data_IF_094301777100
#
_entry.id   IF_094301777100
#
_cell.length_a   1.000
_cell.length_b   1.000
_cell.length_c   1.000
_cell.angle_alpha   90.00
_cell.angle_beta   90.00
_cell.angle_gamma   90.00
#
_symmetry.space_group_name_H-M   'P 1'
#
loop_
_entity.id
_entity.type
_entity.pdbx_description
1 polymer ?
#
# COMPACT_ATOMS: atom_id res chain seq x y z
N UNK A 1 -14.90 7.30 4.24
CA UNK A 1 -14.07 7.60 3.85
C UNK A 1 -13.42 8.98 3.97
N UNK A 2 -14.14 10.27 3.26
CA UNK A 2 -14.08 11.71 3.21
C UNK A 2 -14.16 12.12 4.62
N UNK A 3 -14.94 11.61 5.40
CA UNK A 3 -15.40 12.10 6.92
C UNK A 3 -13.95 11.99 7.59
N UNK A 4 -12.94 10.33 7.44
CA UNK A 4 -11.93 10.04 8.10
C UNK A 4 -10.65 11.15 7.90
N UNK A 5 -10.40 11.86 6.23
CA UNK A 5 -9.81 13.02 5.96
C UNK A 5 -9.63 14.24 6.44
N UNK A 6 -11.45 14.09 6.42
CA UNK A 6 -11.43 15.98 7.42
C UNK A 6 -11.20 15.75 8.90
N UNK A 7 -11.99 14.36 9.45
CA UNK A 7 -11.29 14.55 10.70
C UNK A 7 -9.89 14.34 11.37
N UNK A 8 -9.02 13.68 10.24
CA UNK A 8 -7.38 13.64 10.57
C UNK A 8 -7.06 14.97 10.54
N UNK A 9 -7.47 15.72 9.32
CA UNK A 9 -7.03 17.31 9.10
C UNK A 9 -7.78 17.89 9.59
N UNK A 10 -8.68 17.89 10.64
CA UNK A 10 -8.83 18.85 11.80
C UNK A 10 -8.16 18.33 12.95
N UNK A 11 -7.51 17.24 13.11
CA UNK A 11 -6.74 16.80 14.02
C UNK A 11 -5.16 17.28 14.07
N UNK A 12 -4.57 17.23 12.64
CA UNK A 12 -3.45 17.98 12.33
C UNK A 12 -3.65 19.39 12.87
N UNK A 13 -5.02 20.18 12.10
CA UNK A 13 -5.00 21.65 12.67
C UNK A 13 -4.88 21.82 14.18
N UNK A 14 -5.72 20.94 14.73
CA UNK A 14 -5.54 20.87 16.20
C UNK A 14 -4.36 20.85 17.12
N UNK A 15 -3.29 19.71 16.31
CA UNK A 15 -2.31 19.55 17.08
C UNK A 15 -1.09 21.06 16.15
N UNK A 16 -1.36 21.55 15.66
CA UNK A 16 -0.75 22.78 15.14
C UNK A 16 -1.25 24.14 16.39
N UNK A 17 -2.19 23.73 16.28
CA UNK A 17 -2.76 25.12 17.33
C UNK A 17 -2.35 24.77 18.86
N UNK A 18 -2.56 23.32 19.07
CA UNK A 18 -2.47 22.55 20.56
C UNK A 18 -1.01 22.25 20.88
N UNK A 19 -0.42 22.12 19.70
CA UNK A 19 0.96 20.90 20.55
C UNK A 19 0.24 19.46 20.87
N UNK A 20 1.46 18.13 21.13
CA UNK A 20 0.75 17.00 21.42
C UNK A 20 -0.13 17.05 22.02
N UNK A 21 -1.29 15.98 21.91
CA UNK A 21 -2.45 15.75 22.80
C UNK A 21 -2.20 14.37 23.39
N UNK A 22 -2.85 14.16 24.10
CA UNK A 22 -3.31 13.08 24.53
C UNK A 22 -3.72 11.97 23.74
N UNK A 23 -3.89 10.60 23.61
CA UNK A 23 -4.67 9.31 23.03
C UNK A 23 -6.37 9.86 23.26
N UNK A 24 -6.63 9.90 24.55
CA UNK A 24 -8.01 10.17 25.01
C UNK A 24 -8.09 11.47 24.34
N UNK A 25 -7.56 12.64 24.54
CA UNK A 25 -7.66 14.00 23.94
C UNK A 25 -8.26 14.03 21.97
N UNK A 26 -6.90 13.53 21.61
CA UNK A 26 -7.20 12.98 20.01
C UNK A 26 -8.41 11.90 19.82
N UNK A 27 -8.47 11.03 20.57
CA UNK A 27 -9.69 10.46 20.50
C UNK A 27 -11.11 11.11 20.40
N UNK A 28 -11.81 12.07 21.05
CA UNK A 28 -12.53 13.04 21.55
C UNK A 28 -12.43 13.69 20.46
N UNK A 29 -10.91 14.23 19.81
CA UNK A 29 -11.39 15.55 18.91
C UNK A 29 -11.86 14.37 17.82
N UNK A 30 -11.17 13.23 17.31
CA UNK A 30 -11.32 12.69 15.79
C UNK A 30 -12.79 11.80 15.75
N UNK A 31 -13.39 10.71 17.17
CA UNK A 31 -14.71 10.76 16.94
C UNK A 31 -15.95 10.66 17.49
N UNK A 32 -15.70 12.31 18.35
CA UNK A 32 -16.89 12.79 19.38
C UNK A 32 -17.20 12.54 20.13
N UNK A 33 -16.73 11.72 20.81
CA UNK A 33 -17.33 10.69 21.92
C UNK A 33 -16.91 11.20 23.16
N UNK A 34 -17.71 11.51 24.15
CA UNK A 34 -17.56 12.08 25.82
C UNK A 34 -16.50 11.43 26.60
N UNK A 35 -16.91 9.60 26.36
CA UNK A 35 -16.39 8.43 27.28
C UNK A 35 -15.51 7.25 26.38
N UNK A 36 -14.50 7.40 26.42
CA UNK A 36 -13.46 6.35 25.82
C UNK A 36 -12.41 5.86 27.24
N UNK A 37 -12.15 4.57 27.25
CA UNK A 37 -11.26 4.00 27.80
C UNK A 37 -10.20 4.40 27.38
N UNK A 38 -8.55 4.44 28.44
CA UNK A 38 -7.87 4.68 27.50
C UNK A 38 -7.19 4.13 26.71
N UNK A 39 -6.82 2.63 26.68
CA UNK A 39 -6.65 1.51 26.13
C UNK A 39 -7.39 1.41 24.31
N UNK A 40 -8.65 1.55 25.09
CA UNK A 40 -9.63 1.47 23.68
C UNK A 40 -9.12 2.73 22.74
N UNK A 41 -8.37 4.49 23.02
CA UNK A 41 -8.35 5.37 22.72
C UNK A 41 -6.70 5.31 21.98
N UNK A 42 -6.28 5.04 22.81
CA UNK A 42 -4.66 4.44 21.97
C UNK A 42 -5.16 3.65 21.11
N UNK A 43 -5.40 2.72 20.90
CA UNK A 43 -5.71 1.61 20.13
C UNK A 43 -6.22 2.56 18.53
N UNK A 44 -7.40 2.90 18.93
CA UNK A 44 -8.15 3.52 17.61
C UNK A 44 -7.65 4.28 17.23
N UNK A 45 -6.55 5.38 18.37
CA UNK A 45 -5.79 6.18 17.62
C UNK A 45 -4.38 6.06 16.74
N UNK A 46 -4.14 5.03 17.11
CA UNK A 46 -3.06 4.38 16.55
C UNK A 46 -3.16 3.65 15.01
N UNK A 47 -4.58 3.14 15.09
CA UNK A 47 -4.98 2.40 14.05
C UNK A 47 -5.04 3.66 12.93
N UNK A 48 -6.23 4.66 13.22
CA UNK A 48 -6.62 6.38 12.50
C UNK A 48 -5.19 6.85 11.86
N UNK A 49 -4.21 6.58 13.31
CA UNK A 49 -2.42 7.59 12.33
C UNK A 49 -1.51 7.05 11.53
N UNK A 50 -1.84 5.55 11.57
CA UNK A 50 -0.99 4.14 11.00
C UNK A 50 -0.74 4.39 9.70
N UNK A 51 -1.67 5.74 8.63
CA UNK A 51 -1.48 6.00 7.60
C UNK A 51 -1.12 7.65 7.07
N UNK A 52 -1.09 8.05 7.93
CA UNK A 52 -0.53 9.67 8.26
C UNK A 52 0.47 10.32 8.05
N UNK A 53 1.28 10.57 7.19
CA UNK A 53 2.71 10.85 7.71
C UNK A 53 2.63 12.22 8.17
N UNK A 54 2.28 12.51 8.61
CA UNK A 54 1.74 14.01 9.51
C UNK A 54 1.95 13.82 11.01
N UNK A 55 1.45 12.93 10.85
CA UNK A 55 1.03 12.52 12.73
C UNK A 55 2.09 11.26 13.32
N UNK A 56 2.10 11.06 14.75
CA UNK A 56 2.84 10.46 15.14
C UNK A 56 2.06 9.71 16.45
N UNK A 57 1.86 8.59 16.73
CA UNK A 57 1.11 8.01 17.61
C UNK A 57 2.78 7.52 18.68
N UNK A 58 2.47 7.66 20.18
CA UNK A 58 3.77 7.00 20.67
C UNK A 58 2.99 5.80 21.78
N UNK A 59 1.93 5.81 21.65
CA UNK A 59 0.85 5.11 22.73
C UNK A 59 0.16 5.69 23.92
N UNK A 60 0.73 7.16 24.35
CA UNK A 60 -0.01 7.80 25.03
C UNK A 60 -0.13 9.24 24.72
N UNK A 61 0.75 9.79 23.58
CA UNK A 61 0.46 10.85 22.89
C UNK A 61 0.08 10.99 21.06
N UNK A 62 -0.60 11.79 20.78
CA UNK A 62 -0.55 12.27 19.57
C UNK A 62 0.51 13.42 19.45
N UNK A 63 1.35 13.54 18.05
CA UNK A 63 1.71 14.88 18.04
C UNK A 63 1.59 14.76 16.70
N UNK A 64 2.55 16.13 15.88
CA UNK A 64 2.62 16.47 14.61
C UNK A 64 3.81 15.70 14.37
N UNK A 65 4.78 14.90 13.27
CA UNK A 65 6.12 14.72 13.50
C UNK A 65 6.71 15.89 13.51
N UNK A 66 7.29 16.53 13.71
CA UNK A 66 8.79 17.40 14.17
C UNK A 66 9.05 17.39 12.70
N UNK A 67 8.18 18.87 11.94
CA UNK A 67 8.13 18.86 10.74
C UNK A 67 8.96 18.23 10.00
N UNK A 68 8.33 17.03 9.87
CA UNK A 68 9.38 15.86 8.54
C UNK A 68 9.28 17.13 7.19
N UNK A 69 10.63 17.80 6.68
CA UNK A 69 10.70 19.01 5.75
C UNK A 69 9.84 18.21 4.52
N UNK A 70 9.44 18.82 4.17
CA UNK A 70 8.60 18.34 2.51
C UNK A 70 9.27 19.09 1.84
N UNK A 71 10.23 18.72 0.91
CA UNK A 71 11.55 19.43 0.60
C UNK A 71 10.62 19.32 -1.23
N UNK A 72 11.20 20.09 -1.74
CA UNK A 72 11.02 20.23 -3.82
C UNK A 72 11.50 19.01 -4.14
N UNK A 73 11.05 18.40 -4.81
CA UNK A 73 11.69 17.48 -5.65
C UNK A 73 12.54 17.15 -6.34
N UNK A 74 13.19 17.92 -6.23
CA UNK A 74 14.98 18.56 -6.44
C UNK A 74 15.43 18.53 -5.47
N UNK A 75 15.30 19.05 -4.61
CA UNK A 75 15.91 18.72 -3.36
C UNK A 75 16.01 17.37 -2.65
N UNK A 76 14.76 16.42 -2.85
CA UNK A 76 14.37 15.51 -2.46
C UNK A 76 15.38 14.43 -2.37
N UNK A 77 15.91 13.67 -1.08
CA UNK A 77 16.51 12.67 -1.72
C UNK A 77 15.54 11.13 -1.15
N UNK A 78 15.91 10.16 -2.53
CA UNK A 78 15.08 8.92 -2.80
C UNK A 78 16.55 7.80 -2.74
N UNK A 79 16.39 6.87 -2.05
CA UNK A 79 16.86 5.55 -1.97
C UNK A 79 16.57 4.42 -2.57
N UNK A 80 16.06 4.21 -3.95
CA UNK A 80 15.61 3.07 -4.73
C UNK A 80 16.29 1.91 -4.24
N UNK A 81 15.26 0.49 -4.34
CA UNK A 81 16.02 -0.74 -3.63
C UNK A 81 15.27 -1.44 -4.36
N UNK A 82 15.99 -2.91 -4.68
CA UNK A 82 15.12 -3.90 -5.07
C UNK A 82 15.99 -5.22 -4.29
N UNK A 83 14.92 -6.10 -4.14
CA UNK A 83 15.94 -7.46 -3.31
C UNK A 83 15.70 -8.91 -4.15
N UNK A 84 16.27 -9.84 -4.48
CA UNK A 84 15.96 -10.94 -4.60
C UNK A 84 15.72 -11.75 -3.92
N UNK A 85 14.63 -12.77 -3.48
CA UNK A 85 14.82 -13.32 -2.96
C UNK A 85 14.31 -15.05 -3.01
N UNK A 86 14.60 -16.05 -2.19
CA UNK A 86 14.32 -17.64 -2.57
C UNK A 86 12.59 -18.21 -2.86
N UNK A 87 11.67 -17.13 -3.24
CA UNK A 87 10.86 -16.87 -3.61
C UNK A 87 9.71 -15.41 -3.14
N UNK A 88 8.37 -16.41 -3.18
CA UNK A 88 7.72 -14.53 -3.08
C UNK A 88 7.16 -14.63 -2.06
N UNK A 89 6.95 -15.15 -0.90
CA UNK A 89 5.84 -15.53 0.72
C UNK A 89 7.36 -14.87 1.62
N UNK A 90 7.26 -13.32 2.23
CA UNK A 90 8.33 -12.89 3.08
C UNK A 90 7.98 -13.53 4.29
N UNK A 91 6.96 -14.65 4.69
CA UNK A 91 6.69 -15.55 5.84
C UNK A 91 7.47 -16.73 5.67
N UNK A 92 7.64 -16.98 4.50
CA UNK A 92 8.72 -18.45 4.26
C UNK A 92 9.89 -18.70 3.45
N UNK A 93 10.00 -17.53 2.78
CA UNK A 93 11.17 -17.07 2.10
C UNK A 93 12.60 -16.78 2.58
N UNK A 94 13.26 -15.87 2.10
CA UNK A 94 14.28 -15.23 2.64
C UNK A 94 15.08 -14.45 1.25
N UNK A 95 15.74 -13.16 1.92
CA UNK A 95 16.52 -12.54 0.80
C UNK A 95 17.67 -12.92 0.39
N UNK A 96 18.22 -13.12 -0.74
CA UNK A 96 18.77 -13.49 -1.45
C UNK A 96 20.01 -12.47 -2.06
N UNK A 97 19.68 -11.11 -2.33
CA UNK A 97 20.53 -9.78 -2.87
C UNK A 97 19.19 -8.87 -2.60
N UNK A 98 20.46 -7.48 -2.23
CA UNK A 98 19.95 -6.59 -2.10
C UNK A 98 20.75 -5.16 -2.90
N UNK A 99 19.98 -4.52 -3.57
CA UNK A 99 20.74 -3.83 -4.45
C UNK A 99 19.74 -1.89 -4.10
N UNK A 100 20.57 -1.08 -3.76
CA UNK A 100 20.00 0.06 -3.85
C UNK A 100 21.46 1.50 -4.97
N UNK A 101 20.60 2.38 -4.82
CA UNK A 101 20.89 3.47 -5.50
C UNK A 101 20.13 4.55 -4.85
N UNK A 102 20.98 5.90 -4.52
CA UNK A 102 20.71 6.87 -4.08
C UNK A 102 20.69 8.26 -5.23
N UNK A 103 19.46 8.74 -5.08
CA UNK A 103 18.74 9.45 -6.32
C UNK A 103 19.07 11.44 -5.37
N UNK A 104 19.44 11.69 -6.07
CA UNK A 104 20.06 13.68 -5.73
C UNK A 104 19.99 14.76 -6.55
N UNK A 105 19.04 15.25 -6.25
CA UNK A 105 18.57 16.38 -7.53
C UNK A 105 18.80 15.61 -9.19
N UNK A 106 17.68 14.47 -8.95
CA UNK A 106 17.05 14.05 -9.60
C UNK A 106 18.28 13.47 -10.87
N UNK A 107 19.42 12.90 -10.04
CA UNK A 107 21.07 12.10 -10.90
C UNK A 107 21.16 10.81 -9.51
N UNK A 108 21.46 9.83 -9.76
CA UNK A 108 21.96 8.66 -9.56
C UNK A 108 23.36 9.46 -8.83
N UNK A 109 23.80 9.13 -7.43
CA UNK A 109 25.17 9.70 -6.83
C UNK A 109 25.68 8.64 -5.84
N UNK A 110 25.16 7.75 -5.79
CA UNK A 110 25.65 6.58 -4.66
C UNK A 110 25.31 5.16 -4.86
N UNK A 111 25.79 3.86 -4.48
CA UNK A 111 25.24 2.60 -4.96
C UNK A 111 24.95 2.02 -3.81
N UNK A 112 24.33 1.01 -3.59
CA UNK A 112 24.25 -0.05 -2.41
C UNK A 112 24.38 -1.64 -3.16
N UNK A 113 25.41 -2.75 -3.45
CA UNK A 113 24.73 -3.79 -3.27
C UNK A 113 25.66 -4.99 -2.48
N UNK A 114 25.19 -5.58 -1.80
CA UNK A 114 25.34 -6.85 -1.29
C UNK A 114 24.32 -8.62 -1.64
N UNK A 115 25.23 -9.31 -2.00
CA UNK A 115 24.53 -10.77 -1.85
C UNK A 115 24.43 -11.10 -0.53
N UNK A 116 23.40 -11.84 -0.29
CA UNK A 116 23.09 -11.91 1.39
C UNK A 116 23.00 -13.30 1.36
N UNK A 117 23.39 -14.21 2.44
CA UNK A 117 23.64 -16.07 2.97
C UNK A 117 21.69 -16.07 3.18
N UNK A 118 20.94 -17.04 2.77
CA UNK A 118 19.74 -16.74 2.94
C UNK A 118 19.57 -18.06 4.21
N UNK A 119 20.67 -18.40 4.34
CA UNK A 119 20.61 -19.80 5.09
C UNK A 119 19.56 -21.24 4.96
N UNK A 120 18.98 -21.23 3.73
CA UNK A 120 18.81 -21.93 3.18
C UNK A 120 19.05 -22.27 1.70
N UNK A 121 18.65 -23.34 0.95
CA UNK A 121 18.93 -23.70 -0.41
C UNK A 121 18.36 -22.72 -1.43
N UNK A 122 18.55 -21.76 -2.51
CA UNK A 122 17.97 -20.96 -3.76
C UNK A 122 17.50 -22.05 -4.91
N UNK A 123 15.89 -22.21 -4.91
CA UNK A 123 15.03 -22.87 -5.67
C UNK A 123 15.91 -22.82 -6.98
N UNK A 124 16.13 -23.64 -7.97
CA UNK A 124 16.48 -23.95 -9.34
C UNK A 124 15.62 -22.92 -9.89
N UNK A 125 14.29 -22.74 -9.75
CA UNK A 125 13.74 -21.84 -11.10
C UNK A 125 13.75 -20.23 -10.13
N UNK A 126 14.43 -19.76 -9.15
CA UNK A 126 15.24 -18.83 -9.02
C UNK A 126 16.35 -18.45 -9.20
N UNK A 127 17.34 -19.57 -9.21
CA UNK A 127 18.66 -19.85 -9.49
C UNK A 127 18.79 -19.04 -10.85
N UNK A 128 17.82 -19.71 -11.86
CA UNK A 128 18.12 -19.57 -13.57
C UNK A 128 17.25 -18.11 -13.30
N UNK A 129 16.38 -17.85 -13.01
CA UNK A 129 15.93 -16.42 -13.10
C UNK A 129 16.91 -15.27 -12.67
N UNK A 130 17.78 -15.30 -11.72
CA UNK A 130 18.17 -14.45 -10.98
C UNK A 130 20.45 -14.50 -11.57
N UNK A 131 20.30 -16.14 -12.14
CA UNK A 131 21.54 -16.40 -12.01
C UNK A 131 22.56 -16.72 -10.97
N UNK A 132 21.86 -16.02 -9.28
CA UNK A 132 22.69 -16.07 -8.30
C UNK A 132 22.86 -17.66 -8.10
N UNK A 133 23.98 -18.18 -7.62
CA UNK A 133 25.03 -19.24 -7.44
C UNK A 133 24.88 -19.85 -5.81
N UNK A 134 24.36 -20.93 -5.56
CA UNK A 134 24.39 -21.27 -4.30
C UNK A 134 25.67 -20.93 -3.31
N UNK A 135 26.92 -21.09 -3.98
CA UNK A 135 27.94 -21.33 -3.44
C UNK A 135 28.26 -19.68 -3.29
N UNK A 136 28.11 -18.81 -4.04
CA UNK A 136 28.36 -17.36 -3.53
C UNK A 136 27.20 -16.80 -2.51
N UNK A 137 26.24 -17.57 -2.70
CA UNK A 137 25.28 -17.11 -1.30
C UNK A 137 25.64 -18.06 0.35
N UNK A 138 26.42 -18.55 0.20
CA UNK A 138 27.01 -19.60 1.87
C UNK A 138 28.16 -18.84 2.15
N UNK A 139 28.86 -17.95 1.02
CA UNK A 139 29.63 -17.17 1.54
C UNK A 139 29.64 -15.71 1.90
N UNK A 140 28.43 -15.23 1.60
CA UNK A 140 27.78 -13.91 2.10
C UNK A 140 27.60 -13.85 3.14
N UNK A 141 27.49 -12.61 3.52
CA UNK A 141 27.09 -11.84 5.16
C UNK A 141 25.50 -12.25 5.05
N UNK A 142 25.35 -12.54 6.47
CA UNK A 142 24.45 -12.61 6.90
C UNK A 142 23.06 -11.51 6.74
N UNK A 143 22.07 -12.01 6.84
CA UNK A 143 20.67 -11.34 6.39
C UNK A 143 20.93 -10.09 7.22
N UNK A 144 21.02 -10.16 8.42
CA UNK A 144 21.25 -9.22 9.54
C UNK A 144 22.02 -7.77 9.51
N UNK A 145 22.92 -8.30 9.04
CA UNK A 145 24.69 -7.37 8.44
C UNK A 145 23.75 -6.34 7.80
N UNK A 146 23.60 -7.29 5.94
CA UNK A 146 22.80 -6.57 5.06
C UNK A 146 22.12 -5.67 5.37
N UNK A 147 20.83 -5.88 6.32
CA UNK A 147 19.87 -4.63 6.33
C UNK A 147 20.49 -3.95 6.73
N UNK A 148 21.41 -3.86 8.84
CA UNK A 148 21.65 -3.03 8.86
C UNK A 148 22.66 -1.72 7.93
N UNK A 149 23.00 -2.33 7.13
CA UNK A 149 24.05 -1.39 6.32
C UNK A 149 23.07 -0.74 4.93
N UNK A 150 22.13 -1.62 4.95
CA UNK A 150 21.65 -0.82 3.90
C UNK A 150 20.84 0.12 4.70
N UNK A 151 20.09 -0.11 5.79
CA UNK A 151 19.18 1.21 6.59
C UNK A 151 20.19 2.07 6.59
N UNK A 152 21.72 1.76 6.81
CA UNK A 152 22.50 3.12 7.52
C UNK A 152 22.84 3.88 6.38
N UNK A 153 22.80 2.99 5.07
CA UNK A 153 23.25 3.64 3.67
C UNK A 153 21.96 4.41 3.28
N UNK A 154 20.46 3.94 3.65
CA UNK A 154 19.02 4.65 3.47
C UNK A 154 19.18 5.84 4.19
N UNK A 155 19.32 5.56 5.67
CA UNK A 155 19.47 7.60 6.74
C UNK A 155 17.82 7.70 6.35
N UNK A 156 17.28 9.25 7.02
CA UNK A 156 16.44 9.55 6.11
C UNK A 156 15.86 9.78 4.88
N UNK A 157 16.31 9.10 3.90
CA UNK A 157 15.81 9.13 2.42
C UNK A 157 14.39 8.64 2.30
N UNK A 158 13.89 8.85 1.44
CA UNK A 158 12.35 8.07 1.36
C UNK A 158 13.15 7.12 0.42
N UNK A 159 12.62 5.98 0.79
CA UNK A 159 12.73 4.74 -0.05
C UNK A 159 11.89 4.29 -0.87
N UNK A 160 11.90 4.06 -2.12
CA UNK A 160 11.68 3.65 -3.41
C UNK A 160 11.64 2.22 -3.37
N UNK A 161 10.53 1.80 -4.28
CA UNK A 161 10.66 0.36 -5.10
C UNK A 161 9.60 0.19 -6.10
N UNK A 162 9.90 -0.81 -7.47
CA UNK A 162 9.03 -1.28 -7.96
C UNK A 162 7.91 -2.31 -7.56
N UNK A 163 6.87 -2.42 -7.59
CA UNK A 163 5.80 -2.73 -6.68
C UNK A 163 6.23 -3.27 -5.17
N UNK A 164 6.62 -2.00 -4.78
CA UNK A 164 7.30 -1.90 -3.43
C UNK A 164 6.44 -2.63 -2.75
N UNK A 165 5.78 -3.01 -2.31
CA UNK A 165 4.44 -4.03 -1.45
C UNK A 165 5.48 -4.98 -1.23
N UNK A 166 5.64 -5.64 -2.58
CA UNK A 166 6.65 -6.60 -2.40
C UNK A 166 8.10 -7.01 -1.38
N UNK A 167 8.91 -5.91 -1.51
CA UNK A 167 10.43 -5.72 -0.99
C UNK A 167 10.17 -5.53 0.55
N UNK A 168 8.51 -4.40 0.69
CA UNK A 168 8.86 -3.63 2.23
C UNK A 168 8.25 -4.87 3.38
N UNK A 169 7.55 -6.04 2.25
CA UNK A 169 7.56 -7.01 3.20
C UNK A 169 8.63 -8.00 3.94
N UNK A 170 9.32 -8.01 3.01
CA UNK A 170 10.83 -8.57 2.90
C UNK A 170 11.59 -7.86 4.02
N UNK A 171 11.45 -7.08 4.05
CA UNK A 171 12.49 -5.62 4.47
C UNK A 171 11.71 -6.02 6.05
N UNK A 172 10.31 -5.26 6.21
CA UNK A 172 9.60 -5.18 7.89
C UNK A 172 9.60 -6.60 8.47
N UNK A 173 10.16 -7.79 7.50
CA UNK A 173 10.48 -8.94 8.48
C UNK A 173 11.69 -9.16 9.18
N UNK A 174 12.68 -8.43 8.00
CA UNK A 174 14.00 -8.18 8.86
C UNK A 174 14.06 -7.67 10.35
N UNK A 175 13.33 -6.19 10.14
CA UNK A 175 12.88 -5.49 11.09
C UNK A 175 12.30 -5.62 12.53
N UNK A 176 11.58 -6.48 12.16
CA UNK A 176 10.37 -6.95 13.14
C UNK A 176 11.60 -8.53 13.88
N UNK A 177 12.14 -9.41 13.11
CA UNK A 177 12.94 -10.10 13.86
C UNK A 177 14.50 -9.09 14.42
N UNK A 178 15.24 -8.17 14.11
CA UNK A 178 16.12 -7.42 14.65
C UNK A 178 15.47 -6.69 15.63
N UNK A 179 14.64 -5.74 15.81
CA UNK A 179 14.21 -4.48 16.78
C UNK A 179 12.99 -4.86 17.12
N UNK A 180 12.36 -5.62 16.47
CA UNK A 180 10.35 -5.49 16.88
C UNK A 180 10.01 -4.53 16.01
N UNK A 181 10.74 -3.78 15.14
CA UNK A 181 10.17 -2.44 14.65
C UNK A 181 9.41 -2.65 13.10
N UNK A 182 8.97 -1.48 12.77
CA UNK A 182 8.37 -1.57 11.19
C UNK A 182 8.86 -0.59 10.82
N UNK A 183 9.12 -0.49 9.53
CA UNK A 183 9.40 1.61 8.92
C UNK A 183 8.30 2.16 9.16
N UNK A 184 8.90 3.54 9.45
CA UNK A 184 8.19 4.76 10.13
C UNK A 184 7.08 5.11 8.82
N UNK A 185 7.52 4.72 8.05
CA UNK A 185 6.58 5.17 6.30
C UNK A 185 7.35 3.65 5.43
N UNK A 186 6.06 3.55 4.38
CA UNK A 186 5.45 2.92 3.41
C UNK A 186 7.00 3.36 2.68
N UNK A 187 7.89 2.59 1.45
CA UNK A 187 8.00 2.87 0.70
C UNK A 187 7.12 3.11 -0.75
N UNK A 188 7.81 4.76 -1.37
CA UNK A 188 7.12 5.26 -2.43
C UNK A 188 7.01 3.66 -3.94
N UNK A 189 6.12 3.97 -4.44
CA UNK A 189 5.70 2.31 -5.70
C UNK A 189 5.45 3.21 -6.74
N UNK A 190 6.99 2.88 -7.33
CA UNK A 190 6.97 3.35 -8.98
C UNK A 190 5.96 2.87 -9.66
N UNK A 191 5.35 1.53 -9.17
CA UNK A 191 4.25 1.01 -10.54
C UNK A 191 2.63 1.63 -10.01
N UNK A 192 3.06 2.08 -8.73
CA UNK A 192 1.46 2.94 -7.93
C UNK A 192 1.65 4.34 -8.86
N UNK A 193 2.73 4.66 -8.86
CA UNK A 193 2.73 6.04 -9.36
C UNK A 193 2.41 6.21 -11.01
N UNK A 194 3.19 5.28 -11.85
CA UNK A 194 2.90 4.69 -13.60
C UNK A 194 1.53 4.31 -13.54
N UNK A 195 0.85 3.77 -12.55
CA UNK A 195 -0.64 3.43 -13.18
C UNK A 195 -1.55 5.21 -13.56
N UNK A 196 -0.79 6.15 -12.68
CA UNK A 196 -1.74 7.12 -11.81
C UNK A 196 -1.20 8.09 -13.06
N UNK A 197 0.10 8.13 -13.83
CA UNK A 197 0.61 9.10 -14.42
C UNK A 197 0.52 8.74 -15.65
N UNK A 198 0.32 7.28 -16.39
CA UNK A 198 0.19 6.35 -17.46
C UNK A 198 -1.29 6.41 -17.78
N UNK A 199 -2.43 6.58 -17.27
CA UNK A 199 -3.64 5.92 -17.27
C UNK A 199 -4.08 6.85 -18.81
N UNK A 200 -4.25 5.03 -19.43
CA UNK A 200 -4.69 5.16 -20.75
C UNK A 200 -3.39 5.09 -21.88
N UNK A 201 -2.42 5.47 -21.47
CA UNK A 201 -0.98 5.13 -22.35
C UNK A 201 -0.11 3.59 -21.91
N UNK A 202 -0.82 3.17 -20.61
CA UNK A 202 0.16 1.84 -20.90
C UNK A 202 -0.92 0.95 -20.02
N UNK A 203 -0.70 -0.55 -20.47
CA UNK A 203 -1.93 -1.35 -20.20
C UNK A 203 -0.94 -2.08 -18.84
N UNK A 204 0.31 -2.12 -19.22
CA UNK A 204 1.16 -2.86 -18.10
C UNK A 204 1.94 -2.09 -17.58
N UNK A 205 2.20 -2.12 -16.47
CA UNK A 205 3.38 -1.21 -15.68
C UNK A 205 4.38 -2.27 -14.64
N UNK A 206 4.71 -3.00 -15.46
CA UNK A 206 6.24 -3.77 -14.95
C UNK A 206 7.51 -3.01 -15.39
N UNK A 207 8.62 -3.11 -14.34
CA UNK A 207 9.63 -2.50 -14.97
C UNK A 207 9.82 -2.74 -16.01
N UNK A 208 10.29 -3.80 -16.66
CA UNK A 208 10.56 -3.82 -18.08
C UNK A 208 9.67 -3.52 -19.36
N UNK A 209 8.66 -3.41 -18.64
CA UNK A 209 7.52 -2.27 -20.14
C UNK A 209 7.82 -0.65 -19.80
N UNK A 210 7.82 -0.35 -18.15
CA UNK A 210 8.45 1.05 -18.10
C UNK A 210 9.34 1.49 -18.47
N UNK A 211 10.40 0.13 -18.31
CA UNK A 211 11.78 0.67 -19.04
C UNK A 211 12.12 1.04 -20.54
N UNK A 212 11.62 0.11 -21.24
CA UNK A 212 11.64 0.06 -22.70
C UNK A 212 10.26 1.45 -23.06
N UNK A 213 9.30 1.55 -22.44
CA UNK A 213 8.38 3.25 -22.76
C UNK A 213 9.41 4.01 -22.90
N UNK A 214 9.91 4.30 -21.21
CA UNK A 214 10.47 5.79 -21.29
C UNK A 214 12.24 5.84 -21.89
N UNK A 215 12.62 4.44 -22.79
CA UNK A 215 14.18 3.95 -23.36
C UNK A 215 14.77 4.61 -22.30
N UNK A 216 14.93 3.91 -21.00
CA UNK A 216 16.33 4.10 -19.75
C UNK A 216 17.34 3.03 -20.44
N UNK A 217 18.26 3.63 -20.10
CA UNK A 217 19.57 2.81 -20.10
C UNK A 217 19.54 1.22 -19.55
N UNK A 218 19.64 1.36 -18.60
CA UNK A 218 19.52 0.17 -17.37
C UNK A 218 18.33 -0.71 -18.21
N UNK A 219 18.40 -1.98 -18.29
CA UNK A 219 17.42 -3.14 -18.63
C UNK A 219 17.48 -4.48 -17.74
N UNK A 220 16.36 -4.23 -17.16
CA UNK A 220 16.03 -5.18 -15.82
C UNK A 220 16.17 -6.53 -16.22
N UNK A 221 17.17 -7.33 -15.25
CA UNK A 221 17.53 -8.69 -15.33
C UNK A 221 17.36 -9.53 -14.30
N UNK A 222 16.83 -9.04 -13.25
CA UNK A 222 16.55 -9.84 -12.01
C UNK A 222 17.77 -9.87 -11.22
N UNK A 223 18.67 -8.99 -11.36
CA UNK A 223 19.63 -8.81 -10.23
C UNK A 223 19.04 -7.49 -9.58
N UNK A 224 19.78 -7.64 -8.29
CA UNK A 224 18.88 -6.37 -7.40
C UNK A 224 19.72 -4.81 -7.30
N UNK A 225 20.71 -4.67 -8.14
CA UNK A 225 21.56 -3.72 -8.19
C UNK A 225 20.89 -3.04 -9.89
N UNK A 226 20.94 -3.56 -10.92
CA UNK A 226 20.49 -3.43 -12.28
C UNK A 226 18.90 -3.23 -12.05
N UNK A 227 17.85 -3.66 -10.88
CA UNK A 227 16.82 -3.19 -11.13
C UNK A 227 16.76 -2.11 -10.23
N UNK A 228 16.94 -2.07 -9.42
CA UNK A 228 17.03 -0.77 -8.56
C UNK A 228 17.72 0.66 -9.40
N UNK A 229 18.39 0.28 -10.41
CA UNK A 229 19.38 1.40 -11.15
C UNK A 229 18.38 1.73 -12.52
N UNK A 230 17.67 0.71 -12.74
CA UNK A 230 16.52 0.43 -14.07
C UNK A 230 15.04 1.43 -13.30
N UNK A 231 15.03 1.33 -11.98
CA UNK A 231 13.73 2.20 -11.14
C UNK A 231 13.83 3.10 -10.83
N UNK A 232 15.07 3.94 -10.39
CA UNK A 232 15.72 4.96 -10.42
C UNK A 232 15.66 6.01 -11.90
N UNK A 233 16.50 5.43 -12.82
CA UNK A 233 16.08 5.62 -13.79
C UNK A 233 14.21 6.15 -14.62
N UNK A 234 13.54 5.09 -14.12
CA UNK A 234 12.04 5.19 -14.34
C UNK A 234 11.27 6.19 -13.37
N UNK A 235 12.09 5.85 -12.07
CA UNK A 235 11.49 7.32 -11.33
C UNK A 235 11.80 8.54 -11.03
N UNK A 236 13.00 8.86 -11.27
CA UNK A 236 13.02 10.07 -12.76
C UNK A 236 11.85 10.80 -13.90
N UNK A 237 11.91 9.72 -14.57
CA UNK A 237 10.82 10.12 -15.71
C UNK A 237 9.26 10.36 -14.81
N UNK A 238 9.23 9.51 -14.11
CA UNK A 238 8.09 9.51 -13.20
C UNK A 238 7.84 11.10 -12.83
N UNK A 239 8.62 11.31 -12.05
CA UNK A 239 8.78 12.63 -11.13
C UNK A 239 8.92 13.79 -12.34
N UNK A 240 9.50 13.96 -13.13
CA UNK A 240 9.12 14.67 -14.55
C UNK A 240 7.46 14.44 -15.15
N UNK A 241 6.89 13.77 -15.27
CA UNK A 241 5.90 13.90 -15.30
C UNK A 241 4.42 14.10 -14.63
N UNK A 242 4.88 13.88 -13.28
CA UNK A 242 4.55 14.44 -12.18
C UNK A 242 4.68 15.99 -12.12
N UNK A 243 5.59 16.73 -12.16
CA UNK A 243 5.47 18.17 -12.66
C UNK A 243 5.04 18.64 -13.27
N UNK A 244 4.62 18.22 -14.53
CA UNK A 244 4.01 18.46 -15.46
C UNK A 244 2.77 19.06 -15.18
N UNK A 245 1.85 17.62 -14.11
CA UNK A 245 1.02 17.84 -13.47
C UNK A 245 0.70 18.61 -12.29
N UNK A 246 1.72 19.62 -11.99
CA UNK A 246 1.73 20.57 -10.35
C UNK A 246 2.02 19.76 -9.87
N UNK A 247 2.85 18.68 -9.61
CA UNK A 247 3.69 18.12 -8.09
C UNK A 247 4.67 18.74 -8.29
N UNK A 248 4.95 19.92 -7.09
CA UNK A 248 6.36 20.12 -6.80
C UNK A 248 7.13 19.58 -5.47
N UNK A 249 6.07 19.13 -4.78
CA UNK A 249 6.74 18.38 -3.66
C UNK A 249 6.47 16.97 -3.20
N UNK A 250 7.82 16.57 -2.43
CA UNK A 250 7.48 15.26 -2.04
C UNK A 250 6.22 14.50 -1.46
N UNK A 251 5.39 15.29 -0.18
CA UNK A 251 4.18 14.98 0.07
C UNK A 251 3.11 14.95 -1.62
N UNK A 252 3.05 15.58 -2.16
CA UNK A 252 2.34 15.05 -3.09
C UNK A 252 2.32 14.32 -4.63
N UNK A 253 3.68 13.60 -4.63
CA UNK A 253 4.33 12.98 -5.41
C UNK A 253 4.18 11.57 -4.95
N UNK A 254 3.72 11.48 -3.11
CA UNK A 254 3.70 10.52 -2.14
C UNK A 254 1.67 10.61 -2.49
N UNK A 255 1.18 11.53 -2.68
CA UNK A 255 -0.41 11.62 -2.64
C UNK A 255 -0.75 10.91 -4.35
N UNK A 256 0.39 11.08 -5.22
CA UNK A 256 -0.03 10.43 -6.81
C UNK A 256 -0.09 9.23 -6.22
N UNK A 257 0.80 8.54 -5.49
CA UNK A 257 1.44 7.18 -5.82
C UNK A 257 0.18 6.45 -4.93
N UNK A 258 -0.49 7.18 -4.10
CA UNK A 258 -1.14 6.71 -3.05
C UNK A 258 -2.39 5.62 -3.46
N UNK A 259 -2.79 4.84 -3.20
CA UNK A 259 -4.02 3.94 -3.62
C UNK A 259 -4.84 4.96 -3.52
N UNK A 260 -5.78 4.85 -5.20
CA UNK A 260 -6.94 5.44 -4.91
C UNK A 260 -8.35 4.91 -4.20
N UNK A 261 -8.51 5.71 -3.14
CA UNK A 261 -10.15 5.57 -2.53
C UNK A 261 -10.87 5.15 -3.39
N UNK A 262 -11.05 3.62 -3.60
CA UNK A 262 -12.99 3.29 -4.68
C UNK A 262 -13.62 3.76 -4.26
N UNK A 263 -13.80 4.74 -5.15
CA UNK A 263 -15.60 5.25 -4.74
C UNK A 263 -16.29 4.35 -3.96
N UNK A 264 -16.66 3.18 -4.33
CA UNK A 264 -17.30 1.94 -4.17
C UNK A 264 -16.81 2.04 -2.76
N UNK A 265 -15.82 2.28 -1.87
CA UNK A 265 -15.42 1.77 -0.61
C UNK A 265 -16.13 2.74 0.40
N UNK A 266 -16.53 4.11 -0.05
CA UNK A 266 -17.38 4.92 0.64
C UNK A 266 -19.04 4.41 0.86
N UNK A 267 -19.49 3.65 -0.17
CA UNK A 267 -20.36 2.93 -0.05
C UNK A 267 -20.61 1.86 0.75
N UNK A 268 -19.40 1.33 1.42
CA UNK A 268 -19.66 0.31 2.53
C UNK A 268 -20.76 0.44 3.51
N UNK A 269 -21.03 1.51 3.66
CA UNK A 269 -22.37 2.01 4.71
C UNK A 269 -23.23 1.63 4.21
N UNK A 270 -23.98 1.12 3.00
CA UNK A 270 -24.79 0.71 2.41
C UNK A 270 -25.24 -1.24 3.16
N UNK A 271 -24.14 -1.60 3.10
CA UNK A 271 -24.31 -2.96 3.68
C UNK A 271 -23.97 -3.04 4.82
N UNK A 272 -24.09 -1.99 5.98
CA UNK A 272 -24.14 -1.90 7.40
C UNK A 272 -25.88 -2.70 7.96
N UNK A 273 -25.97 -3.09 8.98
CA UNK A 273 -27.04 -3.72 9.28
C UNK A 273 -27.54 -5.01 8.62
N UNK A 274 -26.63 -5.50 7.60
CA UNK A 274 -27.19 -6.94 7.06
C UNK A 274 -26.90 -7.85 8.33
N UNK A 275 -27.46 -8.69 7.91
CA UNK A 275 -27.39 -10.34 8.94
C UNK A 275 -26.46 -11.35 8.83
N UNK A 276 -26.26 -11.91 8.97
CA UNK A 276 -25.03 -13.70 9.54
C UNK A 276 -25.98 -14.65 8.96
N UNK A 277 -27.33 -14.65 8.55
CA UNK A 277 -28.18 -15.30 8.04
C UNK A 277 -28.09 -15.48 6.54
N UNK A 278 -28.40 -16.86 5.89
CA UNK A 278 -28.59 -16.83 3.97
C UNK A 278 -29.91 -15.84 3.84
N UNK A 279 -29.86 -15.54 2.43
CA UNK A 279 -30.24 -14.96 1.65
C UNK A 279 -29.95 -14.45 0.63
N UNK A 280 -31.27 -13.51 -0.37
CA UNK A 280 -30.50 -12.76 -1.48
C UNK A 280 -30.46 -11.05 -1.16
N UNK A 281 -29.74 -10.65 -2.15
CA UNK A 281 -29.39 -9.40 -2.12
C UNK A 281 -29.59 -8.71 -3.16
N UNK A 282 -30.06 -7.44 -2.96
CA UNK A 282 -30.12 -6.37 -4.83
C UNK A 282 -29.65 -4.94 -4.86
N UNK A 283 -28.93 -4.88 -5.59
CA UNK A 283 -28.77 -3.73 -5.85
C UNK A 283 -29.41 -3.02 -6.55
N UNK A 284 -29.72 -1.69 -5.75
CA UNK A 284 -30.27 -0.39 -6.82
C UNK A 284 -29.50 0.86 -6.79
N UNK A 285 -29.74 1.39 -8.26
CA UNK A 285 -29.48 2.34 -8.65
C UNK A 285 -30.34 4.06 -7.61
N UNK A 286 -29.88 5.38 -8.14
CA UNK A 286 -30.54 5.92 -7.26
C UNK A 286 -32.03 5.99 -7.70
N UNK A 287 -32.75 5.60 -9.08
CA UNK A 287 -34.07 5.59 -9.76
C UNK A 287 -34.75 4.77 -9.09
N UNK A 288 -34.47 3.51 -8.40
CA UNK A 288 -34.05 2.17 -7.66
C UNK A 288 -34.29 1.18 -8.73
N UNK A 289 -33.66 1.06 -9.80
CA UNK A 289 -33.44 0.11 -10.90
C UNK A 289 -32.71 -0.45 -10.40
N UNK A 290 -33.06 -2.13 -10.17
CA UNK A 290 -32.13 -3.45 -9.90
C UNK A 290 -31.29 -3.59 -11.02
N UNK A 291 -29.76 -3.37 -9.89
CA UNK A 291 -28.31 -3.36 -11.01
C UNK A 291 -27.82 -4.34 -10.92
N UNK A 292 -28.00 -5.44 -9.82
CA UNK A 292 -27.46 -6.46 -9.69
C UNK A 292 -28.64 -7.66 -8.69
N UNK A 293 -28.02 -8.59 -8.70
CA UNK A 293 -29.33 -9.95 -7.75
C UNK A 293 -28.07 -10.97 -7.50
N UNK A 294 -28.13 -11.04 -6.22
CA UNK A 294 -26.81 -12.16 -5.64
C UNK A 294 -27.65 -12.80 -4.59
N UNK A 295 -26.73 -14.20 -4.17
CA UNK A 295 -27.22 -14.78 -2.90
C UNK A 295 -25.79 -14.94 -1.58
N UNK A 296 -26.08 -15.58 -1.08
CA UNK A 296 -25.63 -15.58 0.60
C UNK A 296 -25.63 -16.87 1.50
N UNK A 297 -24.74 -17.53 1.60
CA UNK A 297 -25.21 -18.29 2.97
C UNK A 297 -24.80 -17.28 4.48
N UNK A 298 -23.96 -16.70 4.30
CA UNK A 298 -23.77 -15.16 4.91
C UNK A 298 -23.88 -13.80 4.39
N UNK A 299 -25.44 -12.74 4.55
CA UNK A 299 -25.10 -11.80 4.14
C UNK A 299 -24.58 -10.81 4.17
N UNK A 300 -23.96 -10.84 5.40
CA UNK A 300 -23.11 -9.72 6.02
C UNK A 300 -21.65 -10.16 5.29
N UNK A 301 -21.52 -11.48 5.31
CA UNK A 301 -19.88 -11.66 4.81
C UNK A 301 -19.98 -11.27 3.49
N UNK A 302 -20.44 -11.50 3.09
CA UNK A 302 -20.38 -11.29 1.49
C UNK A 302 -21.01 -9.99 0.90
N UNK A 303 -22.16 -9.30 1.28
CA UNK A 303 -22.12 -8.07 1.17
C UNK A 303 -20.69 -6.67 1.48
N UNK A 304 -20.02 -7.05 2.89
CA UNK A 304 -18.56 -6.41 2.82
C UNK A 304 -17.54 -6.91 2.34
N UNK A 305 -17.48 -8.40 1.53
CA UNK A 305 -16.76 -8.59 0.52
C UNK A 305 -16.63 -7.64 -0.93
N UNK A 306 -17.70 -6.88 -1.44
CA UNK A 306 -17.45 -6.03 -2.43
C UNK A 306 -16.90 -4.60 -1.95
N UNK A 307 -16.72 -4.40 -0.69
CA UNK A 307 -16.12 -3.20 -0.30
C UNK A 307 -14.79 -3.63 0.13
N UNK A 308 -14.14 -4.60 -0.18
CA UNK A 308 -12.67 -4.61 -0.22
C UNK A 308 -11.54 -4.50 -1.28
N UNK A 309 -10.57 -4.18 -1.31
CA UNK A 309 -9.28 -3.64 -2.26
C UNK A 309 -9.23 -4.69 -3.19
N UNK A 310 -9.94 -5.75 -3.44
CA UNK A 310 -10.18 -7.08 -4.61
C UNK A 310 -11.09 -5.87 -5.78
N UNK A 311 -10.08 -6.70 -6.69
CA UNK A 311 -10.63 -6.22 -8.58
C UNK A 311 -12.27 -7.13 -8.42
N UNK A 312 -13.68 -7.28 -8.67
CA UNK A 312 -14.76 -7.72 -9.04
C UNK A 312 -14.84 -7.62 -10.67
N UNK A 313 -15.63 -8.79 -10.86
CA UNK A 313 -15.87 -9.20 -12.41
C UNK A 313 -16.41 -7.57 -12.99
N UNK A 314 -16.03 -6.91 -13.96
CA UNK A 314 -16.77 -6.41 -14.43
C UNK A 314 -18.24 -5.46 -14.68
N UNK A 315 -19.19 -6.17 -14.72
CA UNK A 315 -20.46 -6.08 -14.58
C UNK A 315 -20.64 -5.52 -12.49
N UNK A 316 -19.84 -6.46 -12.49
CA UNK A 316 -20.23 -6.23 -10.67
C UNK A 316 -19.63 -4.62 -10.06
N UNK A 317 -18.77 -4.65 -10.85
CA UNK A 317 -18.31 -3.00 -10.78
C UNK A 317 -18.47 -2.00 -11.25
N UNK A 318 -19.75 -2.35 -12.10
CA UNK A 318 -20.52 -1.34 -12.94
C UNK A 318 -21.54 -1.21 -11.61
N UNK A 319 -22.16 -2.36 -11.28
CA UNK A 319 -22.96 -2.02 -10.61
C UNK A 319 -22.73 -1.31 -9.27
N UNK A 320 -21.62 -1.35 -8.37
CA UNK A 320 -20.92 -0.91 -7.47
C UNK A 320 -20.87 0.48 -7.31
N UNK A 321 -20.37 0.94 -8.81
CA UNK A 321 -20.43 2.09 -9.31
C UNK A 321 -21.47 3.32 -9.22
N UNK A 322 -23.09 2.24 -9.45
CA UNK A 322 -23.96 3.10 -9.22
C UNK A 322 -24.83 2.76 -8.48
N UNK A 323 -24.31 1.83 -7.43
CA UNK A 323 -25.12 1.90 -6.61
C UNK A 323 -25.28 2.64 -5.70
N UNK A 324 -27.07 2.67 -4.91
CA UNK A 324 -27.69 3.86 -4.33
C UNK A 324 -28.00 3.61 -2.91
N UNK A 325 -28.56 1.74 -3.46
CA UNK A 325 -29.02 1.41 -1.56
C UNK A 325 -29.12 -0.28 -1.86
N UNK A 326 -28.55 -0.96 -1.42
CA UNK A 326 -28.97 -2.68 -0.94
C UNK A 326 -30.15 -3.06 -0.53
N UNK A 327 -30.66 -3.72 -1.09
CA UNK A 327 -32.20 -4.56 -0.30
C UNK A 327 -31.70 -5.78 -0.06
N UNK A 328 -31.89 -6.48 1.08
CA UNK A 328 -32.12 -7.46 0.96
C UNK A 328 -33.22 -8.78 2.17
N UNK A 329 -33.19 -9.96 1.29
CA UNK A 329 -34.12 -10.66 2.23
C UNK A 329 -33.52 -12.36 2.89
N UNK A 330 -33.92 -12.27 4.27
CA UNK A 330 -33.24 -13.30 4.69
C UNK A 330 -33.89 -15.14 4.44
N UNK A 331 -33.53 -15.90 4.45
CA UNK A 331 -34.30 -16.56 3.96
C UNK A 331 -33.62 -18.10 4.84
N UNK A 332 -34.34 -19.30 5.15
CA UNK A 332 -34.01 -20.35 6.11
C UNK A 332 -33.40 -21.27 5.54
N UNK A 333 -32.86 -21.38 4.18
CA UNK A 333 -31.53 -22.01 3.70
C UNK A 333 -31.00 -21.54 2.45
N UNK A 334 -29.90 -22.02 2.09
CA UNK A 334 -28.88 -21.84 0.74
C UNK A 334 -30.19 -22.48 -0.10
N UNK A 335 -30.63 -23.75 -0.02
CA UNK A 335 -31.60 -23.67 -1.24
C UNK A 335 -32.77 -23.10 -1.39
N UNK A 336 -33.41 -22.50 -0.40
CA UNK A 336 -34.50 -21.19 -0.45
C UNK A 336 -33.50 -20.07 -1.34
N UNK A 337 -32.59 -19.57 -0.74
CA UNK A 337 -31.84 -18.68 -1.21
C UNK A 337 -31.41 -18.60 -2.91
N UNK A 338 -30.74 -19.59 -3.05
CA UNK A 338 -30.87 -20.27 -4.92
C UNK A 338 -32.45 -20.25 -5.35
N UNK A 339 -33.38 -20.83 -4.81
CA UNK A 339 -34.35 -20.92 -5.76
C UNK A 339 -35.01 -19.26 -6.03
N UNK A 340 -35.21 -18.46 -4.72
CA UNK A 340 -35.64 -17.17 -5.03
C UNK A 340 -34.64 -16.43 -5.50
N UNK A 341 -33.31 -16.63 -5.68
CA UNK A 341 -32.23 -15.54 -6.59
C UNK A 341 -32.65 -15.70 -8.39
N UNK A 342 -33.13 -17.24 -8.55
CA UNK A 342 -33.87 -17.59 -10.13
C UNK A 342 -34.49 -16.70 -10.58
N UNK A 343 -35.98 -16.54 -8.98
CA UNK A 343 -36.96 -16.00 -9.28
C UNK A 343 -36.78 -14.40 -9.85
N UNK A 344 -35.59 -13.60 -9.04
CA UNK A 344 -35.17 -12.61 -9.21
C UNK A 344 -34.84 -12.30 -10.15
N UNK A 345 -33.57 -13.24 -11.00
CA UNK A 345 -33.68 -12.57 -12.06
C UNK A 345 -34.08 -12.90 -13.27
N UNK A 346 -35.43 -13.32 -13.03
CA UNK A 346 -36.29 -13.97 -14.38
C UNK A 346 -37.25 -12.59 -14.85
#
# INVERSE_FOLDING_TARGET
>A
MQLALDALDRLVDTLEERGALTTVEAARSLFASSSMPAALASSLIADATAGDSRLVCNGATVSLTDGRADPSLDEAGFVVFDLETTGLSAERNRICEVGAVRVRALEVVDSFQSLVNPGVPLPEPIARLTGLRELDLRSAPPVASVVRRFLAFAGDDLLVAHNARFDQRFLERQLQLLHGRRLSEPPLCTAALARRLLEGRLRRVGLASLANFFGVGTQPCHRALPDAEATAEVLVRLIGLAQELGARRLSELRALAAPRKRRVYDKRSLARGAPTKPGVYLFHDRHGQVLYVGRARDLRARLRSYFRSERQRPSVEAALLALDRIEWRVLGSELEAALEELRLIR
#
